data_IF_672573456006
#
_entry.id   IF_672573456006
#
_cell.length_a   1.000
_cell.length_b   1.000
_cell.length_c   1.000
_cell.angle_alpha   90.00
_cell.angle_beta   90.00
_cell.angle_gamma   90.00
#
_symmetry.space_group_name_H-M   'P 1'
#
loop_
_entity.id
_entity.type
_entity.pdbx_description
1 polymer ?
#
# COMPACT_ATOMS: atom_id res chain seq x y z
N UNK A 1 -16.17 0.23 -19.24
CA UNK A 1 -15.32 0.76 -18.12
C UNK A 1 -13.98 1.70 -18.62
N UNK A 2 -12.84 0.79 -19.48
CA UNK A 2 -11.86 1.07 -19.43
C UNK A 2 -11.74 2.71 -19.94
N UNK A 3 -12.48 2.79 -20.73
CA UNK A 3 -12.62 4.50 -21.86
C UNK A 3 -13.39 5.19 -21.10
N UNK A 4 -13.98 5.22 -19.99
CA UNK A 4 -14.90 5.79 -19.07
C UNK A 4 -13.83 6.41 -18.31
N UNK A 5 -13.25 5.96 -17.29
CA UNK A 5 -11.59 6.05 -16.44
C UNK A 5 -10.93 7.10 -17.38
N UNK A 6 -10.44 6.18 -18.17
CA UNK A 6 -9.64 7.29 -19.01
C UNK A 6 -9.81 8.46 -19.17
N UNK A 7 -11.17 8.93 -19.45
CA UNK A 7 -11.99 10.42 -19.93
C UNK A 7 -11.95 11.02 -18.70
N UNK A 8 -12.08 10.55 -17.03
CA UNK A 8 -12.52 11.43 -16.09
C UNK A 8 -10.74 10.82 -14.80
N UNK A 9 -10.21 10.52 -15.23
CA UNK A 9 -8.46 10.02 -14.66
C UNK A 9 -8.66 10.74 -13.52
N UNK A 10 -8.14 12.25 -13.99
CA UNK A 10 -8.15 13.46 -13.11
C UNK A 10 -9.05 13.73 -11.86
N UNK A 11 -10.40 13.61 -12.10
CA UNK A 11 -11.38 14.06 -11.35
C UNK A 11 -11.44 12.54 -10.41
N UNK A 12 -11.28 11.30 -11.24
CA UNK A 12 -10.79 10.03 -10.36
C UNK A 12 -9.69 10.02 -8.98
N UNK A 13 -8.62 10.51 -9.46
CA UNK A 13 -7.70 10.62 -8.49
C UNK A 13 -8.25 11.92 -7.59
N UNK A 14 -8.43 13.05 -8.19
CA UNK A 14 -8.93 13.91 -7.16
C UNK A 14 -10.24 13.29 -5.72
N UNK A 15 -11.20 13.08 -6.17
CA UNK A 15 -12.28 11.89 -5.37
C UNK A 15 -11.54 11.08 -4.48
N UNK A 16 -10.39 10.25 -5.15
CA UNK A 16 -9.72 9.50 -4.63
C UNK A 16 -8.82 9.77 -3.36
N UNK A 17 -8.22 11.04 -3.79
CA UNK A 17 -7.39 11.49 -2.65
C UNK A 17 -8.39 12.01 -1.70
N UNK A 18 -9.22 12.55 -1.88
CA UNK A 18 -10.28 13.39 -0.67
C UNK A 18 -10.88 12.32 0.24
N UNK A 19 -11.41 11.01 -0.79
CA UNK A 19 -12.12 10.50 0.36
C UNK A 19 -10.73 9.64 1.26
N UNK A 20 -9.65 9.21 0.37
CA UNK A 20 -8.18 8.23 1.43
C UNK A 20 -7.73 9.18 2.39
N UNK A 21 -8.04 10.62 2.22
CA UNK A 21 -7.38 12.12 3.23
C UNK A 21 -8.51 11.68 4.09
N UNK A 22 -9.61 12.15 3.81
CA UNK A 22 -10.85 11.74 4.64
C UNK A 22 -10.68 10.95 6.00
N UNK A 23 -10.19 9.63 5.33
CA UNK A 23 -10.62 8.87 5.77
C UNK A 23 -9.55 8.56 7.16
N UNK A 24 -8.44 8.93 6.55
CA UNK A 24 -6.73 8.88 7.29
C UNK A 24 -6.92 9.82 8.56
N UNK A 25 -7.39 11.07 7.58
CA UNK A 25 -7.56 12.11 8.95
C UNK A 25 -8.60 11.82 9.99
N UNK A 26 -9.85 11.19 9.61
CA UNK A 26 -11.03 10.95 10.67
C UNK A 26 -10.03 10.06 11.50
N UNK A 27 -9.11 8.96 11.29
CA UNK A 27 -9.07 7.38 11.87
C UNK A 27 -7.88 8.76 12.94
N UNK A 28 -6.94 9.38 12.48
CA UNK A 28 -5.80 10.16 13.24
C UNK A 28 -6.76 10.72 14.11
N UNK A 29 -7.86 11.81 13.70
CA UNK A 29 -8.12 13.03 14.87
C UNK A 29 -9.18 11.42 15.85
N UNK A 30 -9.39 10.78 15.59
CA UNK A 30 -10.09 10.02 16.42
C UNK A 30 -9.43 9.23 17.39
N UNK A 31 -7.97 8.61 17.17
CA UNK A 31 -6.46 8.79 18.12
C UNK A 31 -6.44 9.29 19.12
N UNK A 32 -6.62 10.87 19.03
CA UNK A 32 -6.81 11.82 20.12
C UNK A 32 -7.87 11.98 20.82
N UNK A 33 -9.24 10.92 20.97
CA UNK A 33 -10.51 11.72 21.07
C UNK A 33 -11.22 13.00 20.70
N UNK A 34 -10.62 13.59 19.68
CA UNK A 34 -11.37 14.59 18.86
C UNK A 34 -12.47 14.62 18.24
N UNK A 35 -12.90 13.03 17.99
CA UNK A 35 -13.92 12.91 17.25
C UNK A 35 -14.63 11.65 17.56
N UNK A 36 -16.43 12.30 17.92
CA UNK A 36 -16.88 11.40 17.99
C UNK A 36 -18.21 10.10 17.35
N UNK A 37 -17.02 9.60 16.39
CA UNK A 37 -17.46 8.77 15.55
C UNK A 37 -17.99 7.83 15.85
N UNK A 38 -19.14 6.73 15.41
CA UNK A 38 -19.84 5.65 16.51
C UNK A 38 -18.81 4.57 16.12
N UNK A 39 -18.62 4.06 16.82
CA UNK A 39 -17.21 3.00 16.99
C UNK A 39 -17.56 1.62 16.70
N UNK A 40 -18.93 1.52 16.04
CA UNK A 40 -19.14 0.39 15.59
C UNK A 40 -18.94 0.08 14.27
N UNK A 41 -19.14 1.39 13.54
CA UNK A 41 -18.58 1.02 11.65
C UNK A 41 -17.21 1.52 11.63
N UNK A 42 -16.38 2.11 12.28
CA UNK A 42 -15.58 2.92 11.92
C UNK A 42 -14.56 1.71 12.06
N UNK A 43 -14.49 0.99 13.16
CA UNK A 43 -13.07 0.22 13.32
C UNK A 43 -12.95 -0.84 12.48
N UNK A 44 -13.65 -1.15 11.33
CA UNK A 44 -13.73 -1.94 10.29
C UNK A 44 -13.49 -1.17 8.63
N UNK A 45 -14.18 -0.34 8.62
CA UNK A 45 -14.06 0.89 7.39
C UNK A 45 -12.35 1.81 7.39
N UNK A 46 -12.03 1.39 8.12
CA UNK A 46 -10.48 2.51 8.36
C UNK A 46 -9.59 1.19 7.95
N UNK A 47 -9.91 0.10 8.56
CA UNK A 47 -8.30 -0.52 8.32
C UNK A 47 -8.40 -1.28 6.74
N UNK A 48 -9.66 -1.70 5.74
CA UNK A 48 -9.59 -2.81 5.22
C UNK A 48 -9.61 -1.93 3.10
N UNK A 49 -9.53 -0.45 3.19
CA UNK A 49 -9.55 -0.10 1.60
C UNK A 49 -9.42 1.13 1.48
N UNK A 50 -10.42 1.93 1.93
CA UNK A 50 -10.66 2.94 1.53
C UNK A 50 -9.73 4.32 1.42
N UNK A 51 -8.87 3.99 2.81
CA UNK A 51 -7.01 4.41 2.91
C UNK A 51 -6.20 4.75 2.02
N UNK A 52 -6.47 3.22 1.24
CA UNK A 52 -5.63 2.89 -0.03
C UNK A 52 -5.87 3.40 -1.37
N UNK A 53 -7.35 3.34 -1.53
CA UNK A 53 -7.91 3.45 -2.95
C UNK A 53 -6.97 4.30 -3.66
N UNK A 54 -6.87 5.86 -3.07
CA UNK A 54 -5.58 6.43 -3.93
C UNK A 54 -5.12 6.32 -4.45
N UNK A 55 -3.62 5.43 -3.69
CA UNK A 55 -2.66 4.80 -4.21
C UNK A 55 -2.78 4.15 -5.29
N UNK A 56 -3.81 3.09 -5.58
CA UNK A 56 -3.87 2.33 -6.96
C UNK A 56 -4.34 3.13 -7.84
N UNK A 57 -5.51 4.36 -7.98
CA UNK A 57 -5.53 5.11 -8.93
C UNK A 57 -4.09 5.89 -9.40
N UNK A 58 -3.42 6.61 -8.12
CA UNK A 58 -2.35 6.89 -8.57
C UNK A 58 -1.27 6.32 -9.13
N UNK A 59 -1.26 4.91 -9.01
CA UNK A 59 -0.46 3.92 -9.97
C UNK A 59 -0.74 4.22 -11.56
N UNK A 60 -2.37 3.73 -11.57
CA UNK A 60 -2.65 3.69 -12.55
C UNK A 60 -3.32 5.36 -13.66
N UNK A 61 -3.14 6.18 -12.86
CA UNK A 61 -2.63 7.23 -13.49
C UNK A 61 -1.37 7.58 -14.25
N UNK A 62 -0.86 7.70 -13.29
CA UNK A 62 0.53 7.49 -14.10
C UNK A 62 1.24 6.44 -14.82
N UNK A 63 1.04 5.19 -14.33
CA UNK A 63 1.28 4.72 -15.87
C UNK A 63 0.86 4.94 -17.48
N UNK A 64 -0.60 5.61 -17.05
CA UNK A 64 -1.34 6.31 -18.21
C UNK A 64 0.01 7.30 -18.80
N UNK A 65 -0.18 8.06 -18.16
CA UNK A 65 0.72 9.32 -18.39
C UNK A 65 2.42 8.87 -19.17
N UNK A 66 2.78 8.10 -18.18
CA UNK A 66 3.89 7.79 -18.89
C UNK A 66 4.26 6.91 -20.34
N UNK A 67 2.94 6.42 -20.81
CA UNK A 67 2.43 5.71 -21.60
C UNK A 67 2.63 7.10 -22.85
N UNK A 68 1.41 7.81 -22.08
CA UNK A 68 0.71 8.73 -23.80
C UNK A 68 1.26 10.20 -24.05
N UNK A 69 1.91 10.52 -22.59
CA UNK A 69 2.77 11.79 -22.32
C UNK A 69 4.61 11.90 -22.28
N UNK A 70 4.96 10.62 -22.04
CA UNK A 70 6.27 10.44 -22.24
C UNK A 70 6.98 10.75 -20.58
N UNK A 71 5.95 10.86 -19.88
CA UNK A 71 6.80 11.37 -18.35
C UNK A 71 7.73 10.88 -17.66
N UNK A 72 9.13 11.21 -17.89
CA UNK A 72 10.46 11.16 -17.78
C UNK A 72 10.35 12.08 -16.34
N UNK A 73 10.54 10.92 -14.62
CA UNK A 73 10.44 11.23 -13.66
C UNK A 73 12.20 11.31 -13.18
N UNK A 74 13.05 10.53 -13.74
CA UNK A 74 14.39 10.04 -13.74
C UNK A 74 15.26 11.52 -13.79
N UNK A 75 14.94 12.53 -14.62
CA UNK A 75 15.38 13.87 -14.55
C UNK A 75 15.37 14.38 -13.34
N UNK A 76 14.17 14.07 -12.25
CA UNK A 76 13.82 15.25 -10.91
C UNK A 76 14.72 14.13 -10.06
N UNK A 77 15.23 13.27 -10.13
CA UNK A 77 15.79 12.43 -8.46
C UNK A 77 16.14 13.00 -7.63
N UNK A 78 16.91 13.86 -7.82
CA UNK A 78 17.49 14.85 -6.59
C UNK A 78 16.39 15.28 -6.38
N UNK A 79 15.03 16.45 -6.62
CA UNK A 79 13.91 16.71 -6.05
C UNK A 79 13.44 16.22 -5.56
N UNK A 80 13.05 14.55 -6.12
CA UNK A 80 12.00 13.98 -5.84
C UNK A 80 13.04 13.38 -4.26
N UNK A 81 14.39 13.16 -3.87
CA UNK A 81 14.97 12.67 -3.07
C UNK A 81 15.15 13.68 -1.91
N UNK A 82 14.66 15.11 -2.23
CA UNK A 82 14.75 15.91 -1.12
C UNK A 82 13.29 16.07 -0.50
N UNK A 83 12.45 15.99 -2.10
CA UNK A 83 10.46 15.50 -1.30
C UNK A 83 10.95 14.22 -0.25
N UNK A 84 11.54 13.61 -0.85
CA UNK A 84 11.51 12.26 -0.05
C UNK A 84 11.97 12.23 1.16
N UNK A 85 12.76 13.01 1.74
CA UNK A 85 13.33 13.26 2.88
C UNK A 85 13.00 14.22 3.90
N UNK A 86 11.92 15.10 3.18
CA UNK A 86 11.45 16.40 4.00
C UNK A 86 9.95 15.69 4.35
N UNK A 87 9.10 14.81 3.67
CA UNK A 87 8.19 13.96 3.66
C UNK A 87 8.58 12.82 4.81
N UNK A 88 9.72 12.08 4.75
CA UNK A 88 9.57 11.61 5.77
C UNK A 88 10.36 12.31 7.36
N UNK A 89 10.94 13.37 6.99
CA UNK A 89 11.15 14.10 8.47
C UNK A 89 10.09 14.48 9.05
N UNK A 90 9.18 14.95 8.74
CA UNK A 90 7.51 15.37 8.51
C UNK A 90 7.16 13.85 9.49
N UNK A 91 6.96 12.88 8.55
CA UNK A 91 6.37 11.81 9.24
C UNK A 91 7.18 11.10 10.40
N UNK A 92 8.38 11.41 11.07
CA UNK A 92 8.89 10.90 11.94
C UNK A 92 8.60 12.35 13.33
N UNK A 93 8.74 13.51 12.73
CA UNK A 93 7.69 14.34 13.76
C UNK A 93 6.57 14.03 13.82
N UNK A 94 5.42 13.98 12.73
CA UNK A 94 4.35 13.33 13.32
C UNK A 94 4.41 12.29 13.88
N UNK A 95 4.85 11.52 14.06
CA UNK A 95 5.11 10.23 15.09
C UNK A 95 5.44 10.04 16.30
N UNK A 96 6.45 11.30 16.67
CA UNK A 96 7.21 11.72 18.01
C UNK A 96 5.90 12.12 18.42
N UNK A 97 5.56 13.33 18.00
CA UNK A 97 3.94 14.46 18.55
C UNK A 97 3.05 13.96 18.60
N UNK A 98 2.68 12.84 18.33
CA UNK A 98 1.39 11.64 18.28
C UNK A 98 1.59 10.54 18.81
N UNK A 99 2.79 10.32 19.58
CA UNK A 99 3.17 8.81 20.66
C UNK A 99 2.27 7.37 19.30
N UNK A 100 1.84 7.69 18.72
CA UNK A 100 1.04 6.35 17.65
C UNK A 100 2.28 5.91 16.85
N UNK A 101 3.15 5.60 17.20
CA UNK A 101 4.52 4.70 16.80
C UNK A 101 3.94 3.62 15.65
N UNK A 102 2.74 2.62 16.42
CA UNK A 102 2.07 1.36 15.80
C UNK A 102 0.61 1.80 14.96
N UNK A 103 0.13 3.37 14.55
CA UNK A 103 -0.90 3.55 13.63
C UNK A 103 -0.13 4.18 12.58
N UNK A 104 -0.71 3.08 11.51
CA UNK A 104 0.06 3.33 9.81
C UNK A 104 -1.21 4.35 8.71
N UNK A 105 -2.29 5.03 9.75
CA UNK A 105 -3.26 6.36 9.04
C UNK A 105 -2.76 7.68 9.66
N UNK A 106 -2.20 8.22 8.74
CA UNK A 106 -1.52 9.41 9.32
C UNK A 106 -1.77 10.24 8.03
N UNK A 107 -2.38 11.74 8.17
CA UNK A 107 -2.29 12.47 6.83
C UNK A 107 -0.71 12.63 6.06
N UNK A 108 0.79 12.34 7.00
CA UNK A 108 1.90 12.85 6.65
C UNK A 108 1.93 10.98 6.47
N UNK A 109 1.45 9.94 5.66
CA UNK A 109 1.81 8.93 5.44
C UNK A 109 1.67 9.25 3.77
N UNK A 110 0.45 9.75 3.30
CA UNK A 110 0.23 10.03 1.96
C UNK A 110 1.72 10.56 1.53
N UNK A 111 1.74 11.95 1.74
CA UNK A 111 3.27 12.37 1.51
C UNK A 111 4.06 11.86 0.90
N UNK A 112 4.73 10.88 2.24
CA UNK A 112 5.85 10.51 1.82
C UNK A 112 5.42 9.16 1.34
N UNK A 113 4.30 8.52 1.02
CA UNK A 113 4.02 7.34 0.07
C UNK A 113 4.22 7.78 -0.96
N UNK A 114 3.50 8.84 -1.44
CA UNK A 114 3.66 9.40 -2.78
C UNK A 114 4.90 9.78 -2.92
N UNK A 115 6.04 10.26 -2.53
CA UNK A 115 7.23 10.67 -2.51
C UNK A 115 7.85 9.43 -2.78
N UNK A 116 7.94 8.17 -2.03
CA UNK A 116 8.52 7.13 -1.75
C UNK A 116 8.67 6.47 -3.35
N UNK A 117 7.00 6.56 -3.96
CA UNK A 117 6.73 5.70 -5.25
C UNK A 117 7.45 6.28 -6.42
N UNK A 118 7.67 7.73 -6.14
CA UNK A 118 8.15 8.31 -7.69
C UNK A 118 9.74 8.25 -7.65
N UNK A 119 10.01 8.16 -6.20
CA UNK A 119 11.84 8.31 -6.06
C UNK A 119 11.91 6.51 -6.86
N UNK A 120 11.13 5.83 -5.71
CA UNK A 120 11.39 4.42 -6.37
C UNK A 120 11.39 3.87 -7.91
N UNK A 121 10.47 4.32 -8.71
CA UNK A 121 10.38 4.55 -10.17
C UNK A 121 11.35 4.97 -10.54
N UNK A 122 12.13 6.31 -10.51
CA UNK A 122 12.64 7.14 -10.64
C UNK A 122 14.07 6.30 -10.87
N UNK A 123 14.73 5.48 -9.34
CA UNK A 123 15.48 4.55 -9.37
C UNK A 123 15.41 3.23 -10.18
N UNK A 124 13.94 2.79 -10.10
CA UNK A 124 13.77 1.45 -11.21
C UNK A 124 14.20 1.39 -12.75
N UNK A 125 14.04 2.75 -12.90
CA UNK A 125 14.67 2.97 -14.47
C UNK A 125 15.83 3.51 -14.82
N UNK A 126 16.86 3.32 -13.37
CA UNK A 126 18.16 3.05 -13.80
C UNK A 126 18.68 1.74 -13.36
N UNK A 127 17.86 1.06 -12.97
CA UNK A 127 18.26 -0.15 -12.82
C UNK A 127 17.68 -1.80 -13.81
N UNK A 128 17.91 -1.09 -15.22
CA UNK A 128 17.16 -1.40 -16.17
C UNK A 128 17.85 -2.95 -16.67
N UNK A 129 19.19 -2.94 -16.07
CA UNK A 129 19.98 -4.60 -16.43
C UNK A 129 20.34 -5.67 -15.31
N UNK A 130 18.72 -6.05 -14.64
CA UNK A 130 18.72 -6.95 -14.04
C UNK A 130 18.00 -8.02 -14.69
N UNK A 131 18.84 -8.85 -14.22
CA UNK A 131 18.86 -10.69 -14.97
C UNK A 131 17.27 -11.14 -15.40
N UNK A 132 17.37 -11.34 -16.40
CA UNK A 132 15.80 -12.40 -16.97
C UNK A 132 15.11 -13.27 -15.89
N UNK A 133 15.82 -13.24 -14.89
CA UNK A 133 14.81 -14.26 -13.88
C UNK A 133 14.37 -13.04 -12.60
N UNK A 134 15.30 -12.23 -12.42
CA UNK A 134 14.66 -11.09 -11.71
C UNK A 134 13.72 -10.10 -12.18
N UNK A 135 13.50 -9.84 -13.41
CA UNK A 135 12.29 -9.45 -13.92
C UNK A 135 11.07 -10.64 -14.03
N UNK A 136 11.04 -11.83 -14.39
CA UNK A 136 9.98 -12.53 -14.04
C UNK A 136 9.03 -12.51 -12.50
N UNK A 137 10.17 -12.56 -11.83
CA UNK A 137 9.99 -12.20 -10.32
C UNK A 137 9.11 -10.32 -9.75
N UNK A 138 9.52 -9.70 -10.63
CA UNK A 138 8.90 -8.62 -10.13
C UNK A 138 7.34 -8.38 -10.94
N UNK A 139 7.83 -8.91 -12.17
CA UNK A 139 6.52 -9.05 -12.89
C UNK A 139 5.26 -9.88 -12.24
N UNK A 140 5.77 -11.18 -11.58
CA UNK A 140 5.02 -11.91 -11.18
C UNK A 140 4.12 -11.12 -9.97
N UNK A 141 5.41 -10.57 -9.06
CA UNK A 141 4.94 -9.60 -7.61
C UNK A 141 3.99 -8.72 -8.48
N UNK A 142 4.26 -7.91 -9.03
CA UNK A 142 3.50 -6.58 -9.66
C UNK A 142 1.96 -6.85 -10.40
N UNK A 143 2.00 -8.29 -10.99
CA UNK A 143 0.23 -9.17 -11.37
C UNK A 143 -0.36 -9.23 -10.29
N UNK A 144 0.52 -9.48 -9.26
CA UNK A 144 -0.16 -10.55 -7.80
C UNK A 144 -0.28 -9.08 -6.80
N UNK A 145 -0.20 -7.93 -7.01
CA UNK A 145 0.24 -7.05 -5.80
C UNK A 145 -1.33 -6.63 -4.88
N UNK A 146 -2.15 -6.51 -6.06
CA UNK A 146 -3.33 -6.31 -5.25
C UNK A 146 -4.22 -7.24 -4.38
N UNK A 147 -4.03 -8.69 -4.72
CA UNK A 147 -4.12 -9.80 -4.40
C UNK A 147 -3.32 -10.06 -2.58
N UNK A 148 -2.30 -9.79 -2.97
CA UNK A 148 -1.13 -9.90 -1.91
C UNK A 148 -1.35 -8.82 -0.40
N UNK A 149 -1.68 -7.51 -1.63
CA UNK A 149 -2.41 -6.79 -0.55
C UNK A 149 -3.45 -6.63 0.25
N UNK A 150 -4.60 -7.00 -0.08
CA UNK A 150 -5.73 -7.70 0.41
C UNK A 150 -5.70 -9.35 1.31
N UNK A 151 -4.92 -10.21 0.67
CA UNK A 151 -4.40 -11.15 1.63
C UNK A 151 -3.30 -11.01 3.04
N UNK A 152 -2.77 -9.68 2.68
CA UNK A 152 -1.93 -9.23 4.15
C UNK A 152 -2.63 -8.58 4.89
N UNK A 153 -3.92 -7.68 4.83
CA UNK A 153 -4.86 -7.44 5.93
C UNK A 153 -5.46 -8.21 6.65
N UNK A 154 -5.95 -9.32 5.82
CA UNK A 154 -6.67 -10.67 6.17
C UNK A 154 -5.74 -11.09 7.16
N UNK A 155 -4.84 -11.18 6.51
CA UNK A 155 -3.82 -12.55 7.39
C UNK A 155 -3.29 -11.51 8.76
N UNK A 156 -2.89 -10.14 8.99
CA UNK A 156 -2.80 -9.32 9.91
C UNK A 156 -3.73 -9.29 10.66
N UNK A 157 -5.15 -9.29 10.57
CA UNK A 157 -6.66 -9.66 11.06
C UNK A 157 -6.00 -10.70 12.24
N UNK A 158 -6.46 -11.72 11.06
CA UNK A 158 -6.34 -13.24 11.81
C UNK A 158 -5.12 -13.72 12.75
N UNK A 159 -3.97 -13.13 12.40
CA UNK A 159 -3.18 -13.43 13.11
C UNK A 159 -3.49 -13.21 15.06
N UNK A 160 -3.73 -11.48 14.38
CA UNK A 160 -3.73 -10.53 15.66
C UNK A 160 -5.09 -11.58 16.42
N UNK A 161 -6.19 -11.74 16.46
CA UNK A 161 -7.54 -12.28 16.87
C UNK A 161 -7.23 -13.62 17.05
N UNK A 162 -6.51 -14.57 16.90
CA UNK A 162 -5.80 -15.88 16.96
C UNK A 162 -5.13 -15.59 18.35
N UNK A 163 -3.59 -14.58 18.27
CA UNK A 163 -2.73 -14.84 19.51
C UNK A 163 -3.86 -14.47 20.43
N UNK A 164 -4.61 -13.07 20.62
CA UNK A 164 -5.23 -12.68 21.77
C UNK A 164 -6.47 -13.23 22.14
N UNK A 165 -7.05 -14.50 21.20
CA UNK A 165 -7.87 -15.61 21.76
C UNK A 165 -6.63 -16.87 22.43
N UNK A 166 -5.44 -16.59 22.46
CA UNK A 166 -4.56 -18.09 22.83
C UNK A 166 -3.84 -17.05 23.89
N UNK A 167 -4.26 -15.91 24.28
CA UNK A 167 -3.54 -14.81 25.49
C UNK A 167 -1.90 -14.34 25.01
N UNK A 168 -1.49 -15.00 23.89
CA UNK A 168 0.01 -14.85 23.13
C UNK A 168 0.33 -13.57 22.40
N UNK A 169 -0.41 -12.65 23.00
CA UNK A 169 -0.21 -11.10 22.54
C UNK A 169 1.11 -10.70 23.05
N UNK A 170 1.55 -11.08 23.86
CA UNK A 170 3.45 -10.66 24.31
C UNK A 170 4.21 -11.26 23.43
N UNK A 171 3.43 -12.25 22.22
CA UNK A 171 4.63 -12.61 21.03
C UNK A 171 4.82 -11.17 20.11
N UNK A 172 3.91 -10.55 20.25
CA UNK A 172 3.92 -9.49 19.01
C UNK A 172 4.46 -7.75 19.80
N UNK A 173 4.79 -7.76 21.30
CA UNK A 173 4.89 -7.17 22.20
C UNK A 173 6.35 -6.34 21.53
N UNK A 174 6.54 -5.27 21.85
CA UNK A 174 7.85 -4.42 21.64
C UNK A 174 8.48 -4.44 19.87
N UNK A 175 9.70 -3.64 19.61
CA UNK A 175 10.04 -3.90 18.21
C UNK A 175 10.35 -4.99 17.42
N UNK A 176 10.73 -5.81 17.61
CA UNK A 176 11.23 -7.27 17.70
C UNK A 176 9.67 -7.74 17.41
N UNK A 177 8.65 -7.81 18.25
CA UNK A 177 7.64 -8.54 18.00
C UNK A 177 6.78 -7.78 16.31
N UNK A 178 6.82 -6.64 16.58
CA UNK A 178 5.81 -6.11 15.00
C UNK A 178 7.15 -6.44 14.19
N UNK A 179 8.29 -6.45 14.21
CA UNK A 179 9.39 -6.53 13.01
C UNK A 179 9.24 -8.30 12.38
N UNK A 180 8.54 -8.89 13.32
CA UNK A 180 8.16 -10.43 13.66
C UNK A 180 7.11 -10.92 12.42
N UNK A 181 5.68 -9.80 13.58
CA UNK A 181 4.70 -10.19 13.17
C UNK A 181 4.91 -9.37 11.08
N UNK A 182 5.06 -7.95 11.10
CA UNK A 182 5.39 -7.92 9.98
C UNK A 182 6.12 -9.13 8.80
N UNK A 183 7.12 -9.58 9.33
CA UNK A 183 7.84 -10.75 8.32
C UNK A 183 6.60 -11.97 8.18
N UNK A 184 6.35 -12.34 9.20
CA UNK A 184 5.11 -13.68 9.54
C UNK A 184 3.75 -13.30 8.27
N UNK A 185 3.28 -11.97 8.48
CA UNK A 185 2.58 -12.08 7.65
C UNK A 185 2.67 -11.56 5.93
N UNK A 186 3.96 -10.84 5.83
CA UNK A 186 4.18 -10.89 4.23
C UNK A 186 4.29 -11.98 3.76
N UNK A 187 5.34 -12.79 4.74
CA UNK A 187 5.47 -14.32 3.83
C UNK A 187 4.11 -15.02 3.62
N UNK A 188 3.23 -15.01 4.88
CA UNK A 188 2.17 -15.85 4.57
C UNK A 188 1.63 -15.74 3.21
N UNK A 189 1.26 -14.15 3.61
CA UNK A 189 0.49 -13.72 2.51
C UNK A 189 1.15 -13.54 0.23
N UNK A 190 2.49 -13.80 0.37
CA UNK A 190 3.11 -14.33 -0.71
C UNK A 190 2.58 -15.72 -0.63
N UNK A 191 3.01 -16.70 0.28
CA UNK A 191 2.92 -17.85 -0.17
C UNK A 191 1.60 -18.67 -0.22
N UNK A 192 0.38 -17.41 0.23
CA UNK A 192 -1.12 -17.82 0.01
C UNK A 192 -1.34 -17.33 -1.76
N UNK A 193 -0.76 -16.30 -1.68
CA UNK A 193 -0.84 -15.86 -3.08
C UNK A 193 -0.05 -16.91 -4.20
N UNK A 194 1.18 -17.03 -4.32
CA UNK A 194 1.48 -18.21 -4.92
C UNK A 194 0.82 -19.53 -4.72
N UNK A 195 0.26 -20.50 -3.58
CA UNK A 195 -0.44 -21.41 -3.67
C UNK A 195 -1.60 -20.95 -4.78
N UNK A 196 -2.53 -20.15 -4.48
CA UNK A 196 -3.83 -19.76 -5.15
C UNK A 196 -3.25 -19.48 -7.10
N UNK A 197 -2.50 -18.75 -7.14
CA UNK A 197 -1.66 -18.26 -8.41
C UNK A 197 -1.35 -19.69 -8.89
N UNK A 198 -1.76 -21.06 -8.55
CA UNK A 198 -1.65 -22.41 -9.00
C UNK A 198 -3.05 -22.43 -9.80
N UNK A 199 -3.94 -21.89 -9.27
CA UNK A 199 -5.49 -21.97 -9.45
C UNK A 199 -5.98 -21.70 -10.33
N UNK A 200 -7.36 -21.87 -11.35
CA UNK A 200 -7.96 -20.84 -12.06
C UNK A 200 -9.31 -20.00 -11.16
N UNK A 201 -9.13 -19.99 -9.81
CA UNK A 201 -10.14 -18.82 -8.99
C UNK A 201 -9.57 -18.00 -8.62
N UNK A 202 -7.65 -17.36 -8.78
CA UNK A 202 -7.43 -16.41 -8.51
C UNK A 202 -7.99 -15.08 -8.90
N UNK A 203 -8.34 -15.25 -10.33
CA UNK A 203 -8.47 -14.29 -10.95
C UNK A 203 -10.02 -13.75 -10.76
N UNK A 204 -11.00 -14.46 -9.95
CA UNK A 204 -12.36 -13.77 -9.34
C UNK A 204 -11.48 -12.95 -7.61
N UNK A 205 -10.82 -13.29 -7.58
CA UNK A 205 -9.71 -12.40 -6.19
C UNK A 205 -8.99 -11.01 -6.81
N UNK A 206 -9.12 -11.34 -7.78
CA UNK A 206 -7.97 -10.04 -8.72
C UNK A 206 -6.32 -10.37 -8.73
N UNK A 207 -6.07 -11.64 -8.99
CA UNK A 207 -4.89 -11.99 -8.83
C UNK A 207 -4.78 -12.48 -10.44
N UNK A 208 -3.55 -13.38 -11.13
CA UNK A 208 -3.38 -14.17 -12.47
C UNK A 208 -2.62 -15.25 -11.77
N UNK A 209 -3.18 -16.18 -12.95
CA UNK A 209 -2.80 -17.51 -13.07
C UNK A 209 -1.03 -17.04 -13.56
N UNK A 210 -0.27 -18.15 -12.58
CA UNK A 210 1.16 -18.45 -12.93
C UNK A 210 1.24 -18.50 -14.64
N UNK A 211 0.44 -19.15 -14.93
CA UNK A 211 0.66 -19.88 -16.70
C UNK A 211 0.38 -19.10 -17.80
N UNK A 212 -0.17 -17.73 -17.26
CA UNK A 212 -0.55 -16.50 -17.71
C UNK A 212 -0.08 -15.55 -17.56
N UNK A 213 0.77 -15.25 -16.93
CA UNK A 213 1.56 -13.82 -17.34
C UNK A 213 2.72 -13.81 -18.25
N UNK A 214 2.15 -13.19 -19.01
CA UNK A 214 2.84 -12.38 -20.40
C UNK A 214 4.41 -12.87 -20.39
N UNK A 215 4.71 -13.46 -21.49
CA UNK A 215 6.62 -13.29 -21.29
C UNK A 215 7.38 -12.23 -21.12
#
# INVERSE_FOLDING_TARGET
MHKLINKHLKLLLAISFVATFYFQLADYLYSYNFFLLPKSGFNYYSILFFPWVFYFILGMYTITKIKNEGWKFDKYIVELYLLWITAYFILIMDTKLSNTSATSLKPAVILYSVASFYLLYSLSVYIRDFSNYFHKIIKWFSAQSFFIYFSHILILSELRIFTAKKSLDFIWNGYSGVILLFASVTAISCLIAYILSLTPFIKFFGGVNYRNLPQ
#
